data_IF_621186728693
#
_entry.id   IF_621186728693
#
_cell.length_a   1.000
_cell.length_b   1.000
_cell.length_c   1.000
_cell.angle_alpha   90.00
_cell.angle_beta   90.00
_cell.angle_gamma   90.00
#
_symmetry.space_group_name_H-M   'P 1'
#
loop_
_entity.id
_entity.type
_entity.pdbx_description
1 polymer ?
#
# COMPACT_ATOMS: atom_id res chain seq x y z
N UNK A 1 9.10 23.91 -18.09
CA UNK A 1 8.92 23.20 -17.07
C UNK A 1 7.66 22.63 -16.44
N UNK A 2 7.25 21.17 -16.54
CA UNK A 2 6.29 20.90 -16.00
C UNK A 2 6.25 21.11 -13.66
N UNK A 3 5.29 21.77 -13.61
CA UNK A 3 5.07 21.49 -12.24
C UNK A 3 5.00 20.49 -11.98
N UNK A 4 5.58 19.74 -10.69
CA UNK A 4 5.29 18.83 -9.87
C UNK A 4 4.11 18.83 -8.47
N UNK A 5 3.36 20.48 -8.46
CA UNK A 5 2.27 20.46 -7.33
C UNK A 5 3.09 20.10 -5.97
N UNK A 6 4.14 19.77 -5.60
CA UNK A 6 4.90 19.33 -4.54
C UNK A 6 6.02 20.27 -4.15
N UNK A 7 6.15 20.23 -2.87
CA UNK A 7 7.36 21.55 -2.46
C UNK A 7 8.55 21.79 -3.24
N UNK A 8 9.17 23.16 -3.92
CA UNK A 8 10.60 22.62 -4.02
C UNK A 8 12.17 22.04 -3.86
N UNK A 9 11.92 21.50 -2.80
CA UNK A 9 12.57 21.20 -1.51
C UNK A 9 12.97 19.75 -1.69
N UNK A 10 11.68 19.01 -2.27
CA UNK A 10 11.45 17.67 -2.61
C UNK A 10 12.81 17.27 -3.50
N UNK A 11 13.32 16.19 -3.29
CA UNK A 11 14.63 16.05 -4.07
C UNK A 11 14.30 14.12 -3.88
N UNK A 12 13.41 13.49 -3.37
CA UNK A 12 12.96 11.98 -3.87
C UNK A 12 11.45 12.04 -3.99
N UNK A 13 10.60 11.02 -4.63
CA UNK A 13 9.06 10.48 -4.42
C UNK A 13 8.90 9.32 -3.78
N UNK A 14 8.49 8.91 -2.82
CA UNK A 14 8.56 7.62 -2.47
C UNK A 14 6.59 7.06 -2.97
N UNK A 15 6.62 6.08 -3.75
CA UNK A 15 5.22 5.77 -4.14
C UNK A 15 4.55 4.22 -3.61
N UNK A 16 3.57 4.41 -2.89
CA UNK A 16 2.78 3.21 -2.42
C UNK A 16 2.47 2.69 -3.73
N UNK A 17 1.98 1.30 -4.12
CA UNK A 17 1.71 0.60 -5.15
C UNK A 17 0.60 0.59 -5.53
N UNK A 18 -0.50 -0.48 -4.46
CA UNK A 18 -1.42 -0.57 -4.21
C UNK A 18 -2.76 0.48 -4.19
N UNK A 19 -3.37 0.93 -5.46
CA UNK A 19 -4.22 2.14 -5.29
C UNK A 19 -3.48 3.31 -5.28
N UNK A 20 -2.34 3.54 -5.69
CA UNK A 20 -1.48 5.15 -5.99
C UNK A 20 -0.50 4.50 -7.34
N UNK A 21 -0.34 3.66 -7.57
CA UNK A 21 0.29 3.39 -8.97
C UNK A 21 -0.34 2.35 -9.75
N UNK A 22 -1.12 1.25 -8.92
CA UNK A 22 -1.72 0.66 -9.73
C UNK A 22 -3.12 0.17 -9.13
N UNK A 23 -4.39 -0.23 -9.75
CA UNK A 23 -5.29 -0.60 -9.48
C UNK A 23 -5.93 -1.89 -8.44
N UNK A 24 -4.68 -2.44 -7.80
CA UNK A 24 -5.15 -3.77 -7.33
C UNK A 24 -5.14 -3.68 -5.75
N UNK A 25 -5.49 -2.19 -5.27
CA UNK A 25 -6.25 -2.14 -3.94
C UNK A 25 -7.64 -3.05 -4.29
N UNK A 26 -8.36 -2.84 -5.35
CA UNK A 26 -9.78 -3.44 -5.01
C UNK A 26 -9.66 -4.99 -4.93
N UNK A 27 -8.65 -5.60 -5.98
CA UNK A 27 -8.18 -6.76 -5.74
C UNK A 27 -7.44 -7.62 -4.72
N UNK A 28 -7.09 -7.01 -3.74
CA UNK A 28 -6.57 -7.40 -2.58
C UNK A 28 -7.81 -6.84 -1.82
N UNK A 29 -8.94 -6.06 -1.59
CA UNK A 29 -10.06 -5.74 -0.95
C UNK A 29 -10.89 -7.22 -1.65
N UNK A 30 -11.22 -7.93 -2.63
CA UNK A 30 -11.76 -8.72 -2.81
C UNK A 30 -10.97 -9.95 -2.47
N UNK A 31 -9.67 -10.22 -2.19
CA UNK A 31 -9.48 -11.45 -1.78
C UNK A 31 -9.44 -11.68 -0.43
N UNK A 32 -9.32 -10.26 0.27
CA UNK A 32 -9.46 -10.30 1.97
C UNK A 32 -10.89 -10.55 2.53
N UNK A 33 -11.13 -10.37 1.54
CA UNK A 33 -13.14 -9.91 1.80
C UNK A 33 -13.98 -12.15 2.07
N UNK A 34 -13.21 -12.61 0.52
CA UNK A 34 -13.08 -14.09 0.28
C UNK A 34 -12.33 -14.78 1.42
N UNK A 35 -11.08 -14.51 1.77
CA UNK A 35 -10.35 -14.87 2.59
C UNK A 35 -10.87 -15.14 4.40
N UNK A 36 -11.93 -13.88 4.37
CA UNK A 36 -12.32 -13.48 6.09
C UNK A 36 -13.96 -14.22 5.75
N UNK A 37 -14.48 -14.05 4.95
CA UNK A 37 -16.24 -14.72 4.91
C UNK A 37 -15.80 -16.19 4.85
N UNK A 38 -14.96 -16.71 4.53
CA UNK A 38 -14.60 -18.09 4.54
C UNK A 38 -14.84 -18.85 5.83
N UNK A 39 -13.75 -18.21 6.36
CA UNK A 39 -13.30 -18.25 7.55
C UNK A 39 -14.50 -18.29 8.82
N UNK A 40 -14.90 -16.85 8.33
CA UNK A 40 -16.12 -16.36 9.85
C UNK A 40 -17.22 -17.57 9.66
N UNK A 41 -17.46 -17.59 8.53
CA UNK A 41 -18.80 -19.06 8.21
C UNK A 41 -18.50 -20.10 8.69
N UNK A 42 -17.15 -20.69 8.69
CA UNK A 42 -16.54 -21.72 9.07
C UNK A 42 -16.90 -21.78 10.42
N UNK A 43 -16.67 -21.01 11.22
CA UNK A 43 -16.24 -20.90 12.84
C UNK A 43 -17.34 -20.44 13.38
N UNK A 44 -18.55 -19.28 12.46
CA UNK A 44 -20.05 -19.04 13.45
C UNK A 44 -21.04 -19.64 12.79
N UNK A 45 -20.98 -19.85 11.66
CA UNK A 45 -22.05 -20.68 10.75
C UNK A 45 -22.70 -19.67 9.91
N UNK A 46 -24.27 -19.53 9.74
CA UNK A 46 -24.61 -18.87 8.56
C UNK A 46 -25.01 -17.65 9.13
N UNK A 47 -25.02 -17.25 10.71
CA UNK A 47 -25.47 -15.79 10.99
C UNK A 47 -24.10 -15.16 11.01
N UNK A 48 -22.92 -15.46 10.61
CA UNK A 48 -21.63 -14.58 10.63
C UNK A 48 -21.84 -13.50 10.19
N UNK A 49 -21.00 -12.14 10.77
CA UNK A 49 -20.86 -10.88 10.54
C UNK A 49 -19.89 -11.00 9.15
N UNK A 50 -20.36 -10.60 7.93
CA UNK A 50 -19.14 -10.48 6.65
C UNK A 50 -18.52 -9.35 6.79
N UNK A 51 -17.04 -9.48 6.43
CA UNK A 51 -16.05 -8.83 5.87
C UNK A 51 -16.66 -7.25 5.26
N UNK A 52 -16.74 -6.58 5.96
CA UNK A 52 -16.72 -5.04 4.80
C UNK A 52 -15.59 -4.72 3.95
N UNK A 53 -16.10 -4.71 2.69
CA UNK A 53 -14.69 -4.69 1.81
C UNK A 53 -13.85 -2.90 1.40
N UNK A 54 -15.04 -2.08 2.05
CA UNK A 54 -14.54 -0.51 2.59
C UNK A 54 -14.17 -0.29 3.58
N UNK A 55 -15.27 -0.34 4.64
CA UNK A 55 -15.48 -0.28 6.35
C UNK A 55 -14.12 -0.76 6.81
N UNK A 56 -14.16 -2.67 6.81
CA UNK A 56 -13.35 -3.22 7.68
C UNK A 56 -12.39 -3.35 6.69
N UNK A 57 -11.49 -2.70 5.20
CA UNK A 57 -10.82 -3.39 4.71
C UNK A 57 -9.82 -2.02 4.73
N UNK A 58 -10.24 -0.83 5.08
CA UNK A 58 -9.55 0.96 5.15
C UNK A 58 -8.97 0.63 6.85
N UNK A 59 -9.65 -0.01 7.44
CA UNK A 59 -9.51 0.29 8.96
C UNK A 59 -8.18 -1.02 9.60
N UNK A 60 -8.59 -2.04 8.83
CA UNK A 60 -7.92 -2.89 9.69
C UNK A 60 -7.04 -3.86 8.51
N UNK A 61 -6.92 -3.78 7.36
CA UNK A 61 -5.90 -4.35 6.27
C UNK A 61 -5.28 -3.89 5.39
N UNK A 62 -5.79 -2.70 5.01
CA UNK A 62 -4.63 -1.30 3.62
C UNK A 62 -4.05 -0.85 4.09
N UNK A 63 -3.21 -1.27 3.16
CA UNK A 63 -1.48 -0.46 3.78
C UNK A 63 -0.87 -1.55 4.38
N UNK A 64 -1.02 -2.12 5.12
CA UNK A 64 -0.37 -3.16 6.49
C UNK A 64 0.24 -3.71 5.70
N UNK A 65 1.37 -4.81 6.67
CA UNK A 65 1.58 -6.11 6.22
C UNK A 65 0.72 -7.36 6.27
N UNK A 66 0.82 -8.13 5.87
CA UNK A 66 -0.32 -9.32 5.98
C UNK A 66 -0.77 -9.83 7.04
N UNK A 67 0.50 -10.12 7.48
CA UNK A 67 0.11 -10.87 9.09
C UNK A 67 -0.83 -10.02 9.91
N UNK A 68 -0.08 -8.72 10.00
CA UNK A 68 -0.86 -7.92 10.56
C UNK A 68 -2.42 -7.16 10.86
N UNK A 69 -2.25 -7.39 9.16
CA UNK A 69 -3.99 -6.88 9.30
C UNK A 69 -4.96 -8.35 9.15
N UNK A 70 -4.26 -9.50 9.64
CA UNK A 70 -5.18 -10.65 10.07
C UNK A 70 -5.58 -10.45 11.53
N UNK A 71 -4.19 -10.04 12.11
CA UNK A 71 -4.57 -9.62 13.54
C UNK A 71 -5.27 -8.68 13.80
N UNK A 72 -5.41 -7.51 12.99
CA UNK A 72 -6.45 -6.44 13.64
C UNK A 72 -7.51 -6.54 12.97
N UNK A 73 -7.70 -7.12 11.97
CA UNK A 73 -9.27 -7.52 12.11
C UNK A 73 -9.71 -8.42 12.84
N UNK A 74 -9.03 -9.65 12.98
CA UNK A 74 -10.17 -10.89 14.01
C UNK A 74 -9.72 -10.20 15.48
N UNK A 75 -8.56 -9.64 15.95
CA UNK A 75 -9.13 -8.34 17.21
C UNK A 75 -10.25 -7.86 17.58
N UNK A 76 -10.75 -6.64 16.08
CA UNK A 76 -11.69 -5.98 15.99
C UNK A 76 -13.01 -7.10 16.03
N UNK A 77 -13.11 -8.11 15.79
CA UNK A 77 -13.79 -9.17 15.99
C UNK A 77 -13.91 -10.05 17.05
N UNK A 78 -13.35 -9.89 18.60
CA UNK A 78 -12.23 -11.09 20.10
C UNK A 78 -12.07 -11.96 19.15
N UNK A 79 -11.42 -11.86 17.80
CA UNK A 79 -11.20 -13.33 17.73
C UNK A 79 -9.67 -13.93 17.70
N UNK A 80 -9.26 -14.41 18.79
CA UNK A 80 -7.73 -14.86 18.72
C UNK A 80 -7.58 -16.49 18.09
N UNK A 81 -6.56 -16.19 17.00
CA UNK A 81 -5.79 -17.47 16.56
C UNK A 81 -4.44 -17.69 17.20
N UNK A 82 -3.60 -18.96 16.85
CA UNK A 82 -2.58 -18.69 16.98
C UNK A 82 -1.53 -17.86 15.69
N UNK A 83 -0.63 -17.49 16.28
CA UNK A 83 0.54 -17.06 14.94
C UNK A 83 0.89 -18.20 14.18
N UNK A 84 1.03 -19.05 14.19
CA UNK A 84 1.62 -20.37 13.40
C UNK A 84 2.91 -20.26 12.69
N UNK A 85 3.41 -20.92 11.50
CA UNK A 85 4.85 -20.58 11.10
C UNK A 85 5.11 -19.84 9.62
N UNK A 86 5.38 -18.38 9.02
CA UNK A 86 5.16 -17.97 8.18
C UNK A 86 5.02 -18.69 6.85
N UNK A 87 5.35 -19.60 6.73
CA UNK A 87 5.09 -21.03 5.33
C UNK A 87 4.14 -21.97 5.90
N UNK A 88 3.19 -20.85 7.31
CA UNK A 88 1.80 -22.15 6.83
C UNK A 88 0.95 -22.13 5.65
N UNK A 89 0.47 -23.37 5.30
CA UNK A 89 -0.30 -23.41 4.29
C UNK A 89 -1.91 -22.67 4.69
N UNK A 90 -2.75 -22.44 2.99
CA UNK A 90 -3.78 -22.08 3.37
C UNK A 90 -4.65 -22.27 4.32
N UNK A 91 -4.63 -24.22 4.56
CA UNK A 91 -5.85 -24.55 5.15
C UNK A 91 -5.71 -24.59 6.56
N UNK A 92 -4.74 -24.10 7.23
CA UNK A 92 -4.11 -23.82 8.24
C UNK A 92 -5.44 -22.34 9.05
N UNK A 93 -5.98 -22.38 10.04
CA UNK A 93 -6.64 -21.59 10.95
C UNK A 93 -5.70 -20.99 12.06
N UNK A 94 -4.84 -20.07 11.44
CA UNK A 94 -3.64 -19.68 12.07
C UNK A 94 -3.18 -18.04 11.54
N UNK A 95 -2.55 -17.17 11.94
CA UNK A 95 -2.51 -15.85 11.53
C UNK A 95 -1.81 -15.95 10.32
N UNK A 96 -0.82 -16.86 10.17
CA UNK A 96 -0.18 -17.19 8.81
C UNK A 96 -0.70 -17.57 8.02
N UNK A 97 -1.59 -18.91 8.19
CA UNK A 97 -2.34 -19.62 7.23
C UNK A 97 -3.62 -18.69 6.78
N UNK A 98 -3.99 -18.06 7.50
CA UNK A 98 -5.11 -17.25 6.42
C UNK A 98 -4.19 -16.08 5.51
N UNK A 99 -3.19 -15.55 6.01
CA UNK A 99 -2.56 -15.04 4.89
C UNK A 99 -1.84 -15.43 3.91
N UNK A 100 -1.54 -16.85 4.23
CA UNK A 100 -1.04 -17.73 3.22
C UNK A 100 -2.82 -17.83 2.07
N UNK A 101 -3.91 -17.78 2.71
CA UNK A 101 -5.16 -18.27 1.81
C UNK A 101 -5.50 -17.00 1.05
N UNK A 102 -5.44 -15.77 1.90
CA UNK A 102 -5.66 -14.49 1.19
C UNK A 102 -4.91 -14.51 -0.38
N UNK A 103 -2.98 -14.38 -0.13
CA UNK A 103 -2.35 -14.20 -0.81
C UNK A 103 -2.58 -15.55 -1.84
N UNK A 104 -2.87 -16.62 -2.25
CA UNK A 104 -3.18 -17.37 -3.34
C UNK A 104 -4.41 -16.81 -3.82
N UNK A 105 -5.28 -17.09 -3.55
CA UNK A 105 -6.94 -15.74 -4.10
C UNK A 105 -6.87 -14.50 -4.78
N UNK A 106 -5.46 -13.69 -3.57
CA UNK A 106 -4.68 -12.76 -4.55
C UNK A 106 -4.20 -12.94 -6.04
N UNK A 107 -3.29 -14.17 -5.95
CA UNK A 107 -2.27 -14.52 -6.84
C UNK A 107 -3.27 -14.77 -8.25
N UNK A 108 -3.81 -15.84 -7.65
CA UNK A 108 -5.18 -15.93 -8.77
C UNK A 108 -5.93 -15.01 -9.53
N UNK A 109 -6.90 -13.92 -8.51
CA UNK A 109 -7.14 -13.07 -9.34
C UNK A 109 -6.43 -12.10 -10.45
N UNK A 110 -4.95 -11.70 -9.89
CA UNK A 110 -4.22 -11.16 -10.58
C UNK A 110 -3.95 -11.95 -12.11
N UNK A 111 -4.29 -13.01 -11.43
CA UNK A 111 -3.54 -13.50 -13.02
C UNK A 111 -4.41 -14.21 -14.10
N UNK A 112 -5.82 -14.27 -13.53
CA UNK A 112 -7.09 -14.38 -14.23
C UNK A 112 -7.41 -12.63 -14.87
N UNK A 113 -7.09 -11.95 -13.91
CA UNK A 113 -7.57 -10.27 -14.52
C UNK A 113 -6.71 -9.76 -14.95
N UNK A 114 -5.44 -9.97 -14.69
CA UNK A 114 -4.33 -8.81 -14.45
C UNK A 114 -3.98 -7.49 -13.50
N UNK A 115 -3.19 -6.84 -13.65
CA UNK A 115 -2.90 -5.80 -12.71
C UNK A 115 -3.14 -4.86 -13.99
N UNK A 116 -3.35 -3.30 -13.40
CA UNK A 116 -3.41 -1.96 -14.61
C UNK A 116 -2.80 -0.70 -13.58
N UNK A 117 -1.90 -0.25 -14.67
CA UNK A 117 -1.40 1.04 -13.95
C UNK A 117 -2.78 1.74 -13.67
N UNK A 118 -2.42 2.58 -12.80
CA UNK A 118 -3.46 4.25 -13.05
C UNK A 118 -2.60 4.81 -13.94
N UNK A 119 -3.17 5.66 -15.24
CA UNK A 119 -2.37 6.25 -16.03
C UNK A 119 -2.00 7.85 -15.81
N UNK A 120 -2.89 8.25 -14.64
CA UNK A 120 -1.98 9.48 -14.17
C UNK A 120 -0.95 9.47 -13.35
N UNK A 121 -0.91 8.15 -12.86
CA UNK A 121 -0.10 7.99 -11.95
C UNK A 121 1.03 7.61 -12.89
N UNK A 122 1.18 7.01 -13.65
CA UNK A 122 2.36 6.75 -14.85
C UNK A 122 3.09 8.10 -15.08
N UNK A 123 1.75 8.95 -15.59
CA UNK A 123 2.53 10.40 -16.09
C UNK A 123 3.20 11.00 -15.09
N UNK A 124 2.47 10.87 -14.49
CA UNK A 124 3.41 11.70 -13.26
C UNK A 124 4.86 11.41 -12.40
N UNK A 125 5.10 10.13 -12.40
CA UNK A 125 6.44 9.49 -12.49
C UNK A 125 7.51 9.66 -13.36
N UNK A 126 6.53 9.65 -14.50
CA UNK A 126 7.52 10.00 -15.60
C UNK A 126 7.95 11.26 -15.45
N UNK A 127 6.89 12.83 -14.92
CA UNK A 127 7.39 13.52 -15.21
C UNK A 127 8.34 14.20 -14.15
N UNK A 128 8.11 13.47 -12.93
CA UNK A 128 9.51 13.40 -11.54
C UNK A 128 10.26 12.94 -12.02
N UNK A 129 10.52 11.95 -12.69
CA UNK A 129 11.95 11.51 -13.08
C UNK A 129 12.32 12.38 -14.54
N UNK A 130 11.72 13.21 -15.24
CA UNK A 130 12.13 13.99 -16.52
C UNK A 130 12.48 15.19 -15.60
N UNK A 131 12.20 15.33 -14.34
CA UNK A 131 11.99 17.00 -13.36
C UNK A 131 13.95 15.97 -12.31
N UNK A 132 14.19 15.00 -12.82
CA UNK A 132 15.57 14.81 -12.26
C UNK A 132 15.57 14.33 -10.78
N UNK A 133 13.99 14.07 -10.28
CA UNK A 133 13.92 13.63 -9.11
C UNK A 133 14.30 12.33 -8.77
N UNK A 134 14.85 11.65 -7.65
CA UNK A 134 14.93 10.00 -6.74
C UNK A 134 13.31 9.67 -7.07
N UNK A 135 13.10 8.35 -7.54
CA UNK A 135 11.75 7.45 -7.39
C UNK A 135 12.23 6.28 -6.55
N UNK A 136 11.57 6.16 -5.65
CA UNK A 136 11.10 4.41 -4.76
C UNK A 136 9.92 4.51 -5.20
N UNK A 137 9.21 2.89 -5.07
CA UNK A 137 8.21 2.19 -4.59
C UNK A 137 8.28 1.95 -2.93
N UNK A 138 7.47 1.64 -2.34
CA UNK A 138 6.88 1.53 -0.96
C UNK A 138 5.85 0.62 -0.87
N UNK A 139 5.55 -0.86 -0.80
CA UNK A 139 4.81 -1.15 -0.54
C UNK A 139 5.01 -2.54 0.28
N UNK A 140 3.48 -2.79 1.20
CA UNK A 140 3.53 -4.20 2.10
C UNK A 140 3.74 -5.21 1.50
N UNK A 141 3.53 -5.48 0.17
CA UNK A 141 2.82 -6.61 -1.01
C UNK A 141 4.73 -7.35 -1.04
N UNK A 142 4.25 -8.65 -1.06
CA UNK A 142 5.34 -9.41 -1.71
C UNK A 142 5.32 -9.68 -2.89
N UNK A 143 4.73 -9.42 -3.15
CA UNK A 143 4.24 -9.34 -5.15
C UNK A 143 4.39 -8.27 -5.34
N UNK A 144 5.05 -7.23 -4.99
CA UNK A 144 5.11 -5.69 -5.48
C UNK A 144 6.07 -5.83 -6.92
N UNK A 145 7.33 -6.55 -6.62
CA UNK A 145 8.13 -6.49 -8.31
C UNK A 145 7.19 -7.37 -9.09
N UNK A 146 6.60 -8.32 -8.91
CA UNK A 146 5.98 -9.26 -10.02
C UNK A 146 4.90 -8.43 -10.37
N UNK A 147 4.19 -7.87 -9.66
CA UNK A 147 3.31 -6.38 -10.20
C UNK A 147 3.86 -5.51 -11.17
N UNK A 148 5.01 -4.80 -10.44
CA UNK A 148 5.57 -4.06 -11.24
C UNK A 148 6.08 -4.28 -12.97
N UNK A 149 6.65 -5.62 -12.71
CA UNK A 149 7.17 -6.27 -13.87
C UNK A 149 5.99 -6.48 -15.15
N UNK A 150 4.25 -6.86 -14.48
CA UNK A 150 3.70 -6.84 -15.26
C UNK A 150 3.03 -5.79 -15.81
N UNK A 151 2.98 -4.66 -15.09
CA UNK A 151 2.34 -3.46 -15.79
C UNK A 151 3.71 -2.48 -16.07
N UNK A 152 4.68 -3.05 -16.32
CA UNK A 152 5.68 -2.18 -17.03
C UNK A 152 6.39 -1.37 -16.49
N UNK A 153 6.43 -1.09 -15.20
CA UNK A 153 6.97 -0.34 -14.36
C UNK A 153 8.04 -0.22 -13.29
N UNK A 154 8.78 -1.76 -13.41
CA UNK A 154 10.10 -1.93 -12.87
C UNK A 154 11.04 -1.18 -12.81
N UNK A 155 11.36 -0.44 -14.02
CA UNK A 155 12.32 0.43 -14.49
C UNK A 155 12.33 1.80 -14.21
N UNK A 156 10.79 2.18 -13.83
CA UNK A 156 10.72 3.48 -13.13
C UNK A 156 11.28 3.82 -11.96
N UNK A 157 11.76 2.90 -10.68
CA UNK A 157 11.91 3.11 -9.59
C UNK A 157 13.43 2.84 -9.64
N UNK A 158 13.91 3.83 -8.75
CA UNK A 158 15.52 3.47 -8.58
C UNK A 158 15.83 2.84 -7.25
N UNK A 159 14.90 2.90 -6.54
CA UNK A 159 14.58 2.13 -4.88
C UNK A 159 12.92 1.17 -4.80
N UNK A 160 13.38 -0.21 -4.33
CA UNK A 160 12.07 -0.54 -3.96
C UNK A 160 12.33 -1.30 -2.87
N UNK A 161 11.39 -1.15 -1.58
CA UNK A 161 11.42 -1.41 -0.14
C UNK A 161 9.37 -2.22 -0.11
N UNK A 162 9.57 -3.42 -0.36
CA UNK A 162 8.53 -4.59 -0.48
C UNK A 162 8.60 -5.35 0.64
N UNK A 163 7.27 -5.78 0.85
CA UNK A 163 7.14 -7.21 2.00
C UNK A 163 8.30 -7.65 1.69
N UNK A 164 9.00 -8.35 1.00
CA UNK A 164 10.46 -9.05 0.90
C UNK A 164 11.34 -8.61 1.76
N UNK A 165 12.04 -7.30 1.09
CA UNK A 165 12.91 -6.42 1.56
C UNK A 165 12.60 -5.96 3.05
N UNK A 166 11.11 -5.75 3.46
CA UNK A 166 11.19 -5.16 5.04
C UNK A 166 11.36 -6.72 5.75
N UNK A 167 11.01 -7.57 5.25
CA UNK A 167 11.36 -9.05 6.35
C UNK A 167 12.70 -9.42 6.33
N UNK A 168 13.18 -9.31 4.96
CA UNK A 168 14.74 -9.14 5.27
C UNK A 168 15.72 -8.37 6.30
N UNK A 169 14.58 -7.35 5.87
CA UNK A 169 15.33 -5.92 7.10
C UNK A 169 15.14 -6.00 8.50
N UNK A 170 14.03 -6.28 8.90
CA UNK A 170 13.49 -6.39 9.97
C UNK A 170 12.55 -5.28 9.95
N UNK A 171 12.25 -4.29 9.24
CA UNK A 171 11.50 -3.63 9.35
C UNK A 171 10.04 -3.57 9.77
N UNK A 172 9.48 -2.64 10.62
CA UNK A 172 8.52 -2.48 11.24
C UNK A 172 7.49 -2.19 9.54
N UNK A 173 6.32 -2.52 9.19
CA UNK A 173 5.31 -2.38 8.19
C UNK A 173 4.76 -0.82 8.80
N UNK A 174 3.82 -0.26 7.42
CA UNK A 174 3.08 0.66 8.01
C UNK A 174 1.72 0.39 8.81
N UNK A 175 1.60 0.92 9.92
CA UNK A 175 1.35 2.46 10.32
C UNK A 175 2.94 2.96 10.74
N UNK A 176 4.01 1.55 10.61
CA UNK A 176 5.26 2.66 11.08
C UNK A 176 6.11 3.25 9.85
N UNK A 177 6.66 4.09 10.15
CA UNK A 177 7.85 4.99 8.96
C UNK A 177 8.50 4.44 8.31
N UNK A 178 9.00 3.20 9.23
CA UNK A 178 10.30 2.36 9.10
C UNK A 178 10.29 2.39 7.42
N UNK A 179 9.95 1.85 6.68
CA UNK A 179 9.69 1.41 5.21
C UNK A 179 9.97 2.60 4.05
N UNK A 180 9.49 3.22 4.52
CA UNK A 180 10.07 5.05 4.31
C UNK A 180 10.95 5.70 3.79
N UNK A 181 11.40 5.35 5.55
CA UNK A 181 12.72 6.33 6.09
C UNK A 181 13.35 5.80 5.45
N UNK A 182 13.79 3.71 4.86
CA UNK A 182 14.70 2.91 4.54
C UNK A 182 14.65 3.19 3.25
N UNK A 183 13.46 3.45 2.37
CA UNK A 183 13.83 4.29 1.08
C UNK A 183 14.40 5.27 0.98
N UNK A 184 13.85 6.30 1.37
CA UNK A 184 14.75 7.44 1.99
C UNK A 184 16.35 7.35 2.26
N UNK A 185 16.75 6.77 2.84
CA UNK A 185 18.13 5.94 2.82
C UNK A 185 18.75 5.18 1.90
N UNK A 186 17.76 4.62 1.83
CA UNK A 186 18.88 4.10 0.50
C UNK A 186 18.69 4.87 -1.13
N UNK A 187 18.15 5.78 -0.84
CA UNK A 187 17.99 7.23 -2.37
C UNK A 187 18.60 8.25 -2.00
N UNK A 188 19.83 7.99 0.06
CA UNK A 188 20.43 9.50 -0.02
C UNK A 188 20.02 10.61 0.29
N UNK A 189 18.17 10.55 0.53
CA UNK A 189 17.60 11.56 0.95
C UNK A 189 17.30 11.69 2.33
N UNK A 190 17.18 13.20 2.93
CA UNK A 190 16.57 12.77 4.23
C UNK A 190 14.94 13.24 4.00
N UNK A 191 14.36 12.18 4.96
CA UNK A 191 13.00 12.43 5.06
C UNK A 191 12.41 13.79 4.94
N UNK A 192 12.32 15.03 5.30
CA UNK A 192 11.92 16.46 5.48
C UNK A 192 12.58 16.67 3.96
N UNK A 193 13.49 16.31 2.85
CA UNK A 193 13.37 16.48 1.49
C UNK A 193 12.98 15.13 0.45
N UNK A 194 12.05 14.62 0.73
CA UNK A 194 11.04 13.68 -0.06
C UNK A 194 9.96 13.28 0.39
N UNK A 195 8.90 13.24 -0.71
CA UNK A 195 7.54 13.02 -0.45
C UNK A 195 6.58 11.87 -0.64
N UNK A 196 6.08 11.73 0.26
CA UNK A 196 5.23 10.46 0.13
C UNK A 196 3.52 10.56 -0.42
N UNK A 197 3.40 9.34 -1.37
CA UNK A 197 2.18 9.52 -2.08
C UNK A 197 1.44 7.79 -1.28
N UNK A 198 -0.23 7.89 -1.27
CA UNK A 198 0.16 7.07 -0.38
C UNK A 198 -2.04 7.38 -0.93
N UNK A 199 -2.88 6.39 -0.54
CA UNK A 199 -4.22 5.87 -0.90
C UNK A 199 -4.39 5.25 0.69
N UNK A 200 -3.70 5.18 1.46
CA UNK A 200 -4.48 3.89 2.59
C UNK A 200 -4.41 4.96 3.96
N UNK A 201 -4.63 4.61 5.27
CA UNK A 201 -4.52 5.51 6.34
C UNK A 201 -3.21 4.79 7.00
N UNK A 202 -3.08 3.79 6.88
CA UNK A 202 -1.93 3.05 7.45
C UNK A 202 -0.59 3.85 6.92
N UNK A 203 -0.29 4.04 5.32
CA UNK A 203 0.22 4.79 4.75
C UNK A 203 0.70 6.57 4.95
N UNK A 204 -0.81 6.79 5.32
CA UNK A 204 -0.61 7.92 5.81
C UNK A 204 0.05 8.42 6.94
N UNK A 205 -0.22 7.89 8.12
CA UNK A 205 0.34 7.75 9.53
C UNK A 205 1.36 7.42 9.39
N UNK A 206 1.97 6.52 8.32
CA UNK A 206 3.71 6.25 8.17
C UNK A 206 4.42 7.81 7.77
N UNK A 207 3.38 8.30 6.47
CA UNK A 207 4.46 9.18 6.25
C UNK A 207 4.62 10.57 7.03
N UNK A 208 3.23 10.78 7.95
CA UNK A 208 3.12 12.03 8.87
C UNK A 208 4.66 11.54 10.47
N UNK A 209 4.62 10.24 10.54
CA UNK A 209 5.45 9.92 11.53
C UNK A 209 6.82 9.85 11.37
N UNK A 210 7.40 9.70 9.83
CA UNK A 210 8.08 9.71 9.26
C UNK A 210 9.03 10.91 8.67
N UNK A 211 8.05 12.12 9.46
CA UNK A 211 8.24 13.71 9.27
C UNK A 211 8.89 13.63 7.54
N UNK A 212 7.93 13.09 6.68
CA UNK A 212 8.28 13.69 5.14
C UNK A 212 8.06 15.32 5.26
N UNK A 213 8.78 15.32 3.97
CA UNK A 213 8.38 17.07 3.55
C UNK A 213 7.06 17.30 2.82
N UNK A 214 6.61 15.84 2.61
CA UNK A 214 4.98 16.43 1.76
C UNK A 214 4.55 14.93 1.98
N UNK A 215 3.16 15.13 2.27
CA UNK A 215 2.17 13.65 2.28
C UNK A 215 1.12 13.42 1.25
N UNK A 216 1.23 12.81 0.05
CA UNK A 216 0.27 13.28 -0.43
C UNK A 216 -0.89 12.28 -0.50
N UNK A 217 -2.01 12.62 0.13
CA UNK A 217 -2.88 11.31 -0.22
C UNK A 217 -3.75 11.01 -1.77
N UNK A 218 -3.78 10.44 -1.85
CA UNK A 218 -4.66 9.91 -3.05
C UNK A 218 -6.17 9.08 -3.10
N UNK A 219 -6.84 9.85 -2.95
CA UNK A 219 -8.52 9.69 -2.95
C UNK A 219 -9.22 8.64 -3.21
N UNK A 220 -9.22 7.24 -3.73
CA UNK A 220 -9.72 6.63 -4.48
C UNK A 220 -11.15 6.55 -4.26
N UNK A 221 -11.47 6.62 -3.05
CA UNK A 221 -13.11 5.92 -2.65
C UNK A 221 -13.83 6.82 -2.14
N UNK A 222 -13.23 8.34 -1.83
CA UNK A 222 -14.00 9.28 -0.90
C UNK A 222 -13.99 9.51 0.64
N UNK A 223 -12.70 9.33 0.53
CA UNK A 223 -11.89 9.50 2.03
C UNK A 223 -11.39 10.76 2.26
N UNK A 224 -11.27 11.43 1.63
CA UNK A 224 -10.50 12.63 1.35
C UNK A 224 -10.20 13.08 3.00
N UNK A 225 -11.17 13.76 3.57
CA UNK A 225 -10.86 14.02 4.98
C UNK A 225 -10.49 13.15 6.18
N UNK A 226 -10.53 11.37 5.54
CA UNK A 226 -10.01 10.84 6.80
C UNK A 226 -7.91 11.18 6.34
N UNK A 227 -8.05 11.09 5.26
CA UNK A 227 -6.34 11.17 4.51
C UNK A 227 -6.27 12.80 5.13
N UNK A 228 -6.39 13.62 5.23
CA UNK A 228 -6.19 14.64 5.88
C UNK A 228 -5.93 14.48 7.42
N UNK A 229 -7.12 14.08 8.11
CA UNK A 229 -7.02 13.31 9.42
C UNK A 229 -5.74 12.83 10.10
N UNK A 230 -5.17 11.61 8.59
CA UNK A 230 -4.05 10.78 9.06
C UNK A 230 -2.72 11.67 8.47
N UNK A 231 -2.69 12.69 8.10
CA UNK A 231 -1.73 13.02 8.12
C UNK A 231 -0.98 13.67 6.95
N UNK A 232 -2.02 13.79 5.44
CA UNK A 232 -1.78 14.18 4.47
C UNK A 232 -1.98 15.66 4.34
N UNK A 233 -1.12 16.52 3.22
CA UNK A 233 -0.72 17.85 3.20
C UNK A 233 -1.55 17.90 1.98
N UNK A 234 -1.40 17.59 1.10
CA UNK A 234 -1.95 17.44 -0.20
C UNK A 234 -3.33 16.43 -0.48
N UNK A 235 -4.26 16.17 -0.86
CA UNK A 235 -5.55 15.60 -1.58
C UNK A 235 -5.87 15.45 -2.84
N UNK A 236 -5.73 14.34 -3.65
CA UNK A 236 -6.19 14.64 -4.98
C UNK A 236 -6.36 13.47 -5.56
N UNK A 237 -7.75 12.92 -6.45
CA UNK A 237 -7.95 11.81 -6.73
C UNK A 237 -7.07 10.94 -7.92
N UNK A 238 -6.42 11.66 -8.31
CA UNK A 238 -5.19 11.49 -9.60
C UNK A 238 -4.13 12.03 -9.29
N UNK A 239 -2.89 11.65 -9.38
CA UNK A 239 -1.38 12.10 -9.09
C UNK A 239 -1.32 13.39 -10.54
N UNK A 240 -1.88 12.81 -11.71
CA UNK A 240 -1.69 13.68 -13.58
C UNK A 240 -2.54 15.48 -12.37
N UNK A 241 -3.30 15.25 -11.23
CA UNK A 241 -4.20 16.58 -10.61
C UNK A 241 -2.57 17.57 -10.33
N UNK A 242 -1.67 16.87 -9.61
CA UNK A 242 -0.40 17.57 -9.56
C UNK A 242 0.66 18.28 -10.92
N UNK A 243 -0.16 17.78 -11.90
CA UNK A 243 0.85 18.48 -13.33
C UNK A 243 0.38 19.75 -13.86
N UNK A 244 1.12 20.79 -13.29
CA UNK A 244 0.54 21.98 -14.39
C UNK A 244 1.53 22.66 -15.24
N UNK A 245 0.77 22.57 -16.39
CA UNK A 245 1.57 23.06 -17.19
C UNK A 245 2.39 24.49 -17.37
N UNK A 246 3.50 24.72 -17.13
CA UNK A 246 3.73 26.41 -17.19
C UNK A 246 3.60 26.82 -18.12
N UNK A 247 2.89 27.46 -18.39
CA UNK A 247 2.33 28.38 -19.47
C UNK A 247 3.67 29.68 -19.73
#
# INVERSE_FOLDING_TARGET
>A
MVKLGIPDEVRACLFDLDGVLTKTAVVHAAAWKETFDDFLRRREGPGFRPFDAVADYDVYVDGRPRADGVRAFLASRGIELPEGADNDPPDRDTVHGLGSRKNALLLEKIHTQGAEPYAGSVRYVEAVRAAGLSTAVVSSSVNCRDILVSVGLEKQFDVRIDGVVAAERKLPGKPHPDTFLEAAHDLGVEPGAAAVFEDALAGMDAGRSGHFGCVVGVDRVGQADALREHGADIVVKDLAQLLEDVT
#
